data_IF_191985117336
#
_entry.id   IF_191985117336
#
_cell.length_a   1.000
_cell.length_b   1.000
_cell.length_c   1.000
_cell.angle_alpha   90.00
_cell.angle_beta   90.00
_cell.angle_gamma   90.00
#
_symmetry.space_group_name_H-M   'P 1'
#
loop_
_entity.id
_entity.type
_entity.pdbx_description
1 polymer ?
#
# COMPACT_ATOMS: atom_id res chain seq x y z
N UNK A 1 -6.12 -30.42 -11.29
CA UNK A 1 -5.63 -29.43 -10.26
C UNK A 1 -5.33 -27.88 -10.89
N UNK A 2 -4.39 -27.87 -11.71
CA UNK A 2 -3.48 -27.02 -12.81
C UNK A 2 -4.87 -25.97 -13.29
N UNK A 3 -6.37 -26.34 -13.67
CA UNK A 3 -7.20 -25.51 -14.28
C UNK A 3 -7.98 -24.86 -13.21
N UNK A 4 -7.67 -25.45 -12.04
CA UNK A 4 -8.53 -24.91 -10.54
C UNK A 4 -7.74 -23.36 -10.41
N UNK A 5 -6.73 -23.87 -10.08
CA UNK A 5 -6.29 -21.94 -9.54
C UNK A 5 -5.55 -21.28 -10.79
N UNK A 6 -5.71 -21.48 -12.04
CA UNK A 6 -6.04 -20.51 -13.03
C UNK A 6 -6.81 -20.11 -13.54
N UNK A 7 -8.19 -20.69 -13.05
CA UNK A 7 -9.44 -20.42 -12.90
C UNK A 7 -9.29 -19.03 -12.06
N UNK A 8 -9.30 -19.53 -10.67
CA UNK A 8 -8.69 -18.63 -9.78
C UNK A 8 -8.56 -17.28 -9.55
N UNK A 9 -7.41 -17.35 -10.17
CA UNK A 9 -6.66 -16.66 -10.56
C UNK A 9 -7.17 -15.01 -11.39
N UNK A 10 -7.79 -16.16 -12.47
CA UNK A 10 -8.48 -15.67 -13.74
C UNK A 10 -9.40 -14.43 -13.24
N UNK A 11 -10.12 -14.89 -11.84
CA UNK A 11 -11.23 -14.46 -11.56
C UNK A 11 -10.92 -13.20 -10.85
N UNK A 12 -9.45 -13.39 -10.00
CA UNK A 12 -8.72 -12.16 -9.54
C UNK A 12 -8.55 -11.25 -10.44
N UNK A 13 -8.05 -11.23 -11.40
CA UNK A 13 -7.26 -10.97 -12.46
C UNK A 13 -8.00 -9.84 -12.79
N UNK A 14 -9.86 -10.62 -13.56
CA UNK A 14 -11.13 -9.57 -13.46
C UNK A 14 -11.24 -8.69 -12.59
N UNK A 15 -11.42 -8.87 -11.19
CA UNK A 15 -11.32 -7.69 -10.58
C UNK A 15 -10.61 -6.24 -10.81
N UNK A 16 -8.85 -6.56 -10.85
CA UNK A 16 -8.46 -5.68 -10.86
C UNK A 16 -8.43 -4.71 -12.07
N UNK A 17 -9.47 -5.70 -13.46
CA UNK A 17 -9.04 -4.95 -14.59
C UNK A 17 -10.39 -4.25 -14.20
N UNK A 18 -11.78 -4.72 -13.92
CA UNK A 18 -12.92 -3.83 -13.28
C UNK A 18 -12.43 -2.48 -12.48
N UNK A 19 -12.07 -2.77 -11.57
CA UNK A 19 -11.13 -1.92 -10.77
C UNK A 19 -10.68 -0.96 -11.49
N UNK A 20 -9.45 -1.09 -11.94
CA UNK A 20 -8.99 0.21 -13.02
C UNK A 20 -10.30 1.08 -13.98
N UNK A 21 -10.92 0.03 -14.78
CA UNK A 21 -11.67 0.64 -15.64
C UNK A 21 -13.05 1.56 -14.98
N UNK A 22 -14.05 1.19 -13.90
CA UNK A 22 -15.14 1.34 -13.53
C UNK A 22 -14.64 1.81 -12.11
N UNK A 23 -13.89 1.65 -11.43
CA UNK A 23 -13.54 1.79 -9.71
C UNK A 23 -14.34 1.02 -8.93
N UNK A 24 -14.49 1.12 -7.53
CA UNK A 24 -15.26 0.62 -6.85
C UNK A 24 -16.82 0.40 -7.40
N UNK A 25 -17.52 1.35 -8.15
CA UNK A 25 -18.82 0.76 -8.50
C UNK A 25 -19.18 -0.39 -9.10
N UNK A 26 -17.67 -0.38 -10.37
CA UNK A 26 -17.55 -1.82 -11.04
C UNK A 26 -17.47 -3.18 -10.21
N UNK A 27 -17.13 -3.27 -8.54
CA UNK A 27 -17.20 -4.45 -8.15
C UNK A 27 -18.24 -5.16 -7.62
N UNK A 28 -19.46 -5.77 -8.61
CA UNK A 28 -19.94 -6.72 -8.67
C UNK A 28 -20.07 -8.35 -9.30
N UNK A 29 -20.37 -8.99 -8.70
CA UNK A 29 -20.51 -10.44 -9.29
C UNK A 29 -20.51 -10.42 -10.71
N UNK A 30 -21.94 -10.17 -11.26
CA UNK A 30 -21.92 -10.38 -12.59
C UNK A 30 -21.06 -9.58 -14.11
N UNK A 31 -20.54 -8.44 -13.35
CA UNK A 31 -19.63 -7.86 -13.94
C UNK A 31 -18.01 -8.53 -13.99
N UNK A 32 -17.78 -9.24 -12.75
CA UNK A 32 -16.37 -9.46 -12.28
C UNK A 32 -16.63 -11.31 -13.43
N UNK A 33 -17.92 -11.71 -13.31
CA UNK A 33 -17.80 -13.12 -14.18
C UNK A 33 -17.98 -12.67 -15.68
N UNK A 34 -18.73 -11.66 -15.86
CA UNK A 34 -18.49 -11.33 -17.61
C UNK A 34 -17.23 -11.08 -18.16
N UNK A 35 -16.38 -9.91 -17.40
CA UNK A 35 -14.54 -9.88 -17.39
C UNK A 35 -13.53 -10.98 -17.80
N UNK A 36 -14.20 -11.69 -16.31
CA UNK A 36 -12.83 -13.19 -16.72
C UNK A 36 -13.74 -14.05 -17.42
N UNK A 37 -15.14 -13.92 -18.02
CA UNK A 37 -15.35 -15.05 -19.47
C UNK A 37 -15.54 -16.40 -18.72
N UNK A 38 -16.29 -16.22 -17.34
CA UNK A 38 -16.48 -17.46 -16.27
C UNK A 38 -18.25 -17.37 -16.15
N UNK A 39 -19.08 -18.40 -15.59
CA UNK A 39 -20.01 -18.24 -14.88
C UNK A 39 -19.89 -17.89 -13.72
N UNK A 40 -20.95 -17.70 -13.03
CA UNK A 40 -21.38 -16.54 -11.60
C UNK A 40 -21.28 -17.51 -10.68
N UNK A 41 -21.88 -18.91 -11.10
CA UNK A 41 -21.46 -20.27 -10.41
C UNK A 41 -19.73 -20.83 -9.85
N UNK A 42 -19.15 -20.35 -10.70
CA UNK A 42 -17.83 -20.69 -10.78
C UNK A 42 -16.84 -19.71 -9.78
N UNK A 43 -17.54 -18.36 -9.75
CA UNK A 43 -16.98 -17.52 -8.50
C UNK A 43 -17.18 -18.24 -6.83
N UNK A 44 -18.97 -18.48 -6.93
CA UNK A 44 -19.40 -18.84 -5.85
C UNK A 44 -18.72 -19.79 -5.28
N UNK A 45 -17.98 -20.67 -6.12
CA UNK A 45 -17.39 -22.48 -5.62
C UNK A 45 -15.94 -21.74 -4.98
N UNK A 46 -15.86 -20.71 -5.89
CA UNK A 46 -14.17 -20.14 -5.34
C UNK A 46 -14.01 -19.24 -4.12
N UNK A 47 -15.51 -18.19 -4.50
CA UNK A 47 -15.04 -17.26 -3.11
C UNK A 47 -15.84 -17.17 -1.92
N UNK A 48 -17.53 -17.78 -2.50
CA UNK A 48 -18.43 -17.53 -1.52
C UNK A 48 -19.60 -16.30 -2.07
N UNK A 49 -20.85 -16.32 -1.74
CA UNK A 49 -21.81 -15.56 -2.16
C UNK A 49 -21.21 -14.22 -1.71
N UNK A 50 -21.12 -14.10 -0.75
CA UNK A 50 -20.13 -12.45 -0.18
C UNK A 50 -18.93 -12.49 -1.40
N UNK A 51 -18.97 -11.26 -2.05
CA UNK A 51 -18.01 -10.97 -3.24
C UNK A 51 -16.94 -9.71 -2.73
N UNK A 52 -17.42 -9.86 -1.19
CA UNK A 52 -15.93 -9.15 -0.21
C UNK A 52 -14.72 -9.86 0.09
N UNK A 53 -14.75 -11.26 -0.10
CA UNK A 53 -14.22 -12.76 -0.14
C UNK A 53 -13.24 -12.80 -1.65
N UNK A 54 -13.78 -11.93 -2.83
CA UNK A 54 -13.33 -11.84 -3.71
C UNK A 54 -12.51 -10.88 -3.98
N UNK A 55 -12.67 -9.52 -3.38
CA UNK A 55 -12.05 -8.46 -3.52
C UNK A 55 -11.40 -8.42 -2.11
N UNK A 56 -10.97 -8.80 -1.17
CA UNK A 56 -9.89 -9.46 -0.48
C UNK A 56 -8.65 -10.46 -0.76
N UNK A 57 -9.39 -11.13 -1.18
CA UNK A 57 -8.42 -11.87 -2.41
C UNK A 57 -7.36 -11.33 -3.34
N UNK A 58 -8.25 -10.49 -4.29
CA UNK A 58 -7.32 -9.13 -5.09
C UNK A 58 -6.23 -8.47 -4.17
N UNK A 59 -7.14 -7.80 -2.76
CA UNK A 59 -6.39 -6.90 -2.36
C UNK A 59 -4.95 -8.06 -1.64
N UNK A 60 -5.35 -8.77 -1.26
CA UNK A 60 -4.03 -9.75 -0.73
C UNK A 60 -2.79 -9.87 -1.65
N UNK A 61 -3.24 -9.93 -3.12
CA UNK A 61 -2.31 -10.11 -3.82
C UNK A 61 -1.83 -8.73 -4.71
N UNK A 62 -2.50 -7.68 -4.22
CA UNK A 62 -2.03 -6.35 -4.86
C UNK A 62 -0.97 -5.92 -4.02
N UNK A 63 -2.00 -5.41 -2.83
CA UNK A 63 -1.08 -4.81 -1.39
C UNK A 63 0.47 -5.19 -1.47
N UNK A 64 1.18 -3.79 -1.16
CA UNK A 64 2.62 -3.54 -1.00
C UNK A 64 2.90 -4.29 0.94
N UNK A 65 2.19 -4.00 1.12
CA UNK A 65 2.40 -4.36 2.89
C UNK A 65 2.15 -5.63 3.32
N UNK A 66 1.05 -6.51 2.52
CA UNK A 66 0.65 -7.62 2.40
C UNK A 66 1.79 -8.47 1.95
N UNK A 67 2.40 -8.02 0.52
CA UNK A 67 3.37 -8.70 0.19
C UNK A 67 4.51 -8.78 0.26
N UNK A 68 5.37 -7.58 1.21
CA UNK A 68 6.82 -7.64 1.63
C UNK A 68 6.68 -8.15 2.94
N UNK A 69 5.86 -7.81 3.64
CA UNK A 69 5.71 -8.34 5.25
C UNK A 69 6.44 -9.37 5.64
N UNK A 70 6.86 -10.59 5.44
CA UNK A 70 7.85 -11.44 5.90
C UNK A 70 9.34 -10.34 5.71
N UNK A 71 9.57 -9.84 4.48
CA UNK A 71 10.64 -9.73 4.27
C UNK A 71 10.79 -8.73 5.14
N UNK A 72 9.98 -7.91 5.40
CA UNK A 72 9.91 -6.56 6.14
C UNK A 72 10.71 -7.15 7.96
N UNK A 73 9.41 -8.24 8.51
CA UNK A 73 9.98 -9.24 9.77
C UNK A 73 11.44 -9.19 10.40
N UNK A 74 11.62 -10.19 8.64
CA UNK A 74 12.99 -11.12 9.04
C UNK A 74 13.94 -9.31 9.53
N UNK A 75 14.48 -8.73 8.11
CA UNK A 75 14.87 -7.56 9.12
C UNK A 75 14.67 -6.70 10.22
N UNK A 76 13.66 -6.15 10.80
CA UNK A 76 13.40 -6.27 11.98
C UNK A 76 14.23 -6.90 13.35
N UNK A 77 14.02 -8.60 12.75
CA UNK A 77 14.63 -8.99 13.50
C UNK A 77 15.88 -9.19 13.40
N UNK A 78 16.82 -8.53 12.74
CA UNK A 78 17.95 -8.38 13.00
C UNK A 78 18.46 -7.55 14.23
N UNK A 79 17.88 -6.53 14.90
CA UNK A 79 17.89 -5.99 16.10
C UNK A 79 19.09 -5.09 16.31
N UNK A 80 19.37 -4.12 15.16
CA UNK A 80 20.62 -3.36 15.56
C UNK A 80 19.90 -1.97 15.35
N UNK A 81 20.37 -0.93 15.89
CA UNK A 81 20.04 0.13 16.15
C UNK A 81 19.99 1.74 14.66
N UNK A 82 21.06 0.92 13.82
CA UNK A 82 21.46 1.85 12.22
C UNK A 82 20.35 1.15 11.50
N UNK A 83 20.32 -0.45 12.02
CA UNK A 83 19.36 -1.23 10.44
C UNK A 83 18.38 -0.96 10.83
N UNK A 84 17.65 0.10 11.81
CA UNK A 84 16.33 0.55 12.23
C UNK A 84 15.91 1.62 11.16
N UNK A 85 16.73 2.50 11.52
CA UNK A 85 17.12 4.14 10.78
C UNK A 85 16.73 3.26 8.98
N UNK A 86 17.73 2.91 8.39
CA UNK A 86 18.18 2.44 7.26
C UNK A 86 16.83 1.51 6.75
N UNK A 87 16.04 0.37 7.22
CA UNK A 87 14.84 -0.15 7.82
C UNK A 87 13.62 0.95 7.16
N UNK A 88 13.52 1.81 8.03
CA UNK A 88 12.56 2.54 7.77
C UNK A 88 12.09 4.00 6.51
N UNK A 89 13.74 4.03 5.94
CA UNK A 89 14.18 4.74 5.14
C UNK A 89 13.60 3.58 3.86
N UNK A 90 14.22 2.72 3.60
CA UNK A 90 13.95 1.98 2.58
C UNK A 90 12.44 1.01 2.46
N UNK A 91 11.99 1.11 3.53
CA UNK A 91 10.00 1.01 3.60
C UNK A 91 9.15 2.09 2.74
N UNK A 92 9.37 3.29 3.33
CA UNK A 92 9.00 4.57 2.78
C UNK A 92 9.33 4.64 1.77
N UNK A 93 10.87 4.71 0.93
CA UNK A 93 11.06 4.79 -0.05
C UNK A 93 10.83 3.51 -1.31
N UNK A 94 10.40 2.62 -0.68
CA UNK A 94 10.02 1.39 -2.07
C UNK A 94 8.35 1.37 -1.51
N UNK A 95 7.56 1.84 -0.41
CA UNK A 95 6.35 2.45 -0.84
C UNK A 95 6.17 3.25 -1.84
N UNK A 96 6.92 4.20 -1.82
CA UNK A 96 6.14 5.58 -2.95
C UNK A 96 6.91 4.68 -4.36
N UNK A 97 7.81 4.33 -4.45
CA UNK A 97 8.29 3.84 -6.02
C UNK A 97 6.99 2.53 -5.94
N UNK A 98 6.77 2.01 -5.09
CA UNK A 98 5.38 1.26 -5.65
C UNK A 98 4.02 1.40 -6.45
N UNK A 99 4.13 2.63 -5.23
CA UNK A 99 2.71 3.50 -5.51
C UNK A 99 3.12 4.60 -6.82
N UNK A 100 4.21 4.81 -7.44
CA UNK A 100 4.43 5.78 -8.13
C UNK A 100 4.30 4.92 -9.62
N UNK A 101 4.35 3.76 -9.89
CA UNK A 101 4.31 2.89 -10.95
C UNK A 101 2.96 1.98 -10.60
N UNK A 102 2.76 1.39 -9.65
CA UNK A 102 1.26 0.80 -9.41
C UNK A 102 -0.09 1.53 -9.63
N UNK A 103 -0.84 1.48 -11.14
CA UNK A 103 -2.26 2.25 -10.36
C UNK A 103 -3.29 1.68 -10.00
N UNK A 104 -3.24 0.18 -10.15
CA UNK A 104 -4.36 -0.61 -8.83
C UNK A 104 -3.90 -0.26 -7.86
N UNK A 105 -2.64 -0.12 -6.63
CA UNK A 105 -2.70 0.42 -5.79
C UNK A 105 -3.32 1.95 -5.77
N UNK A 106 -2.27 2.36 -6.46
CA UNK A 106 -3.26 3.98 -6.45
C UNK A 106 -4.87 4.11 -6.41
N UNK A 107 -5.71 3.10 -6.84
CA UNK A 107 -7.01 3.32 -6.63
C UNK A 107 -7.19 2.75 -5.61
N UNK A 108 -6.83 1.82 -5.03
CA UNK A 108 -6.76 1.06 -3.97
C UNK A 108 -6.64 2.16 -2.75
N UNK A 109 -5.81 2.97 -2.43
CA UNK A 109 -5.30 4.13 -1.65
C UNK A 109 -6.72 5.21 -1.52
N UNK A 110 -6.94 5.49 -3.06
CA UNK A 110 -8.00 5.99 -3.07
C UNK A 110 -9.29 5.80 -2.60
N UNK A 111 -9.45 4.72 -2.79
CA UNK A 111 -10.86 4.13 -2.30
C UNK A 111 -10.65 4.40 -0.66
N UNK A 112 -9.87 4.06 -0.04
CA UNK A 112 -9.50 3.78 1.50
C UNK A 112 -10.03 5.48 1.62
N UNK A 113 -9.19 6.36 1.04
CA UNK A 113 -9.23 7.57 1.70
C UNK A 113 -10.32 8.12 1.09
N UNK A 114 -11.48 7.82 0.27
CA UNK A 114 -13.12 8.39 -0.18
C UNK A 114 -14.17 8.31 0.66
N UNK A 115 -14.02 7.18 1.33
CA UNK A 115 -15.74 6.91 2.21
C UNK A 115 -14.99 5.57 3.32
N UNK A 116 -16.68 5.49 3.80
CA UNK A 116 -16.46 4.63 4.77
C UNK A 116 -16.67 3.31 4.25
N UNK A 117 -15.75 2.33 4.01
CA UNK A 117 -15.81 1.30 3.53
C UNK A 117 -14.98 -0.19 4.76
N UNK A 118 -16.18 -1.22 5.73
CA UNK A 118 -15.95 -1.73 6.34
C UNK A 118 -14.61 -2.61 5.73
N UNK A 119 -14.70 -3.06 4.43
CA UNK A 119 -13.00 -3.99 3.80
C UNK A 119 -12.34 -2.84 4.19
N UNK A 120 -12.07 -1.99 3.18
CA UNK A 120 -10.56 -1.20 3.63
C UNK A 120 -10.27 -0.71 4.99
N UNK A 121 -11.60 -0.09 5.89
CA UNK A 121 -11.23 -0.08 7.13
C UNK A 121 -10.47 -1.25 7.88
N UNK A 122 -10.43 -2.88 7.27
CA UNK A 122 -9.84 -3.92 7.79
C UNK A 122 -8.78 -4.32 7.04
N UNK A 123 -8.23 -3.86 6.05
CA UNK A 123 -6.94 -4.08 5.05
C UNK A 123 -6.17 -3.01 6.08
N UNK A 124 -6.91 -1.62 5.98
CA UNK A 124 -5.68 -0.44 6.88
C UNK A 124 -5.60 -1.01 8.21
N UNK A 125 -6.78 -1.79 8.82
CA UNK A 125 -5.79 -2.60 10.13
C UNK A 125 -4.78 -3.35 10.32
N UNK A 126 -4.97 -3.84 9.18
CA UNK A 126 -4.00 -5.08 9.07
C UNK A 126 -2.65 -4.33 8.83
N UNK A 127 -2.50 -3.88 7.68
CA UNK A 127 -1.48 -2.82 7.51
C UNK A 127 -0.95 -1.91 8.94
N UNK A 128 -1.77 -1.65 9.49
CA UNK A 128 -0.93 -1.23 11.29
C UNK A 128 0.02 -2.24 11.76
N UNK A 129 -1.08 -3.28 11.80
CA UNK A 129 -0.55 -4.07 12.35
C UNK A 129 1.34 -5.07 11.77
N UNK A 130 0.84 -4.53 10.49
CA UNK A 130 2.02 -4.84 10.28
C UNK A 130 3.32 -4.55 10.22
N UNK A 131 2.89 -2.65 10.30
CA UNK A 131 4.00 -2.08 10.32
C UNK A 131 4.13 -1.75 11.81
N UNK A 132 3.67 -1.71 13.05
CA UNK A 132 4.09 -2.23 14.80
C UNK A 132 5.43 -2.42 14.70
N UNK A 133 5.70 -3.71 14.25
CA UNK A 133 7.02 -3.83 14.68
C UNK A 133 8.53 -3.19 14.02
N UNK A 134 8.00 -2.35 13.09
CA UNK A 134 8.88 -1.45 12.75
C UNK A 134 8.74 0.16 13.95
N UNK A 135 7.45 0.29 13.90
CA UNK A 135 7.05 1.10 14.65
C UNK A 135 7.80 1.26 16.11
N UNK A 136 7.31 -0.42 17.19
CA UNK A 136 8.25 -0.55 18.13
C UNK A 136 9.63 0.19 17.97
N UNK A 137 10.68 -0.46 16.97
CA UNK A 137 11.75 -0.40 16.64
C UNK A 137 12.22 1.21 16.68
N UNK A 138 11.78 1.76 15.98
CA UNK A 138 11.78 3.53 16.13
C UNK A 138 10.93 3.94 17.94
N UNK A 139 10.25 3.69 18.57
CA UNK A 139 10.07 4.11 19.65
C UNK A 139 10.80 3.87 20.59
N UNK A 140 11.97 2.68 20.07
CA UNK A 140 12.60 2.39 21.51
C UNK A 140 13.92 3.55 21.20
N UNK A 141 14.46 3.62 20.27
CA UNK A 141 15.43 4.51 19.64
C UNK A 141 15.07 5.69 20.23
N UNK A 142 13.33 6.44 19.85
CA UNK A 142 13.04 7.48 20.52
C UNK A 142 12.46 7.94 21.60
N UNK A 143 12.66 6.50 22.92
CA UNK A 143 12.22 6.71 24.32
C UNK A 143 13.25 7.82 24.60
N UNK A 144 12.31 8.68 25.51
CA UNK A 144 13.18 9.62 26.36
C UNK A 144 13.61 11.18 25.48
N UNK A 145 13.53 11.06 24.26
CA UNK A 145 13.96 12.04 23.27
C UNK A 145 12.82 12.90 23.44
N UNK A 146 12.72 14.45 22.92
CA UNK A 146 11.73 15.36 22.15
C UNK A 146 11.38 14.90 20.91
N UNK A 147 11.73 13.64 20.28
CA UNK A 147 11.28 13.95 18.93
C UNK A 147 10.40 12.45 18.76
N UNK A 148 8.84 12.48 18.53
CA UNK A 148 7.94 11.93 18.14
C UNK A 148 7.82 11.19 16.66
N UNK A 149 8.23 10.01 16.55
CA UNK A 149 8.76 9.63 15.73
C UNK A 149 6.72 8.91 14.72
N UNK A 150 5.98 8.87 15.39
CA UNK A 150 4.59 8.37 15.01
C UNK A 150 4.27 9.44 14.38
N UNK A 151 4.41 10.48 14.75
CA UNK A 151 3.57 11.65 13.93
C UNK A 151 4.15 11.90 12.60
N UNK A 152 5.51 11.94 12.67
CA UNK A 152 6.90 12.10 11.31
C UNK A 152 6.25 11.34 10.65
N UNK A 153 5.97 9.85 10.99
CA UNK A 153 5.68 8.50 9.88
C UNK A 153 4.08 9.04 9.20
N UNK A 154 3.22 9.36 10.12
CA UNK A 154 1.79 9.98 9.84
C UNK A 154 1.64 11.04 8.50
N UNK A 155 2.82 11.49 8.79
CA UNK A 155 3.15 13.05 7.65
C UNK A 155 3.94 12.66 6.43
N UNK A 156 4.60 11.56 6.51
CA UNK A 156 5.77 11.40 5.32
C UNK A 156 4.43 10.37 4.78
N UNK A 157 3.61 8.95 5.55
CA UNK A 157 2.45 8.49 4.55
C UNK A 157 1.91 9.45 3.89
N UNK A 158 1.23 10.17 4.55
CA UNK A 158 -0.01 11.21 3.94
C UNK A 158 0.75 12.10 2.82
N UNK A 159 2.21 12.17 2.95
CA UNK A 159 2.42 13.51 1.79
C UNK A 159 2.84 12.02 0.73
N UNK A 160 3.22 11.06 0.94
CA UNK A 160 3.61 9.71 -0.49
C UNK A 160 1.91 9.15 -0.95
N UNK A 161 0.79 9.13 -0.16
CA UNK A 161 -0.28 9.11 -0.69
C UNK A 161 -0.99 10.44 -1.32
N UNK A 162 -0.55 11.60 -0.47
CA UNK A 162 -1.40 12.74 -1.49
C UNK A 162 -0.56 13.01 -3.32
N UNK A 163 0.62 12.68 -2.76
CA UNK A 163 1.49 13.06 -4.18
C UNK A 163 0.90 11.84 -5.03
N UNK A 164 1.27 10.61 -4.49
CA UNK A 164 0.88 9.56 -5.99
C UNK A 164 -0.83 9.60 -6.46
N UNK A 165 -1.69 9.78 -5.40
CA UNK A 165 -3.38 9.80 -5.71
C UNK A 165 -3.40 11.44 -6.44
N UNK A 166 -3.03 12.41 -6.16
CA UNK A 166 -3.42 13.53 -6.39
C UNK A 166 -2.86 13.75 -8.05
N UNK A 167 -1.78 13.04 -8.50
CA UNK A 167 -0.92 13.47 -9.55
C UNK A 167 -1.72 12.51 -10.87
N UNK A 168 -2.85 11.37 -10.30
CA UNK A 168 -3.21 10.44 -11.20
C UNK A 168 -4.49 11.95 -12.06
N UNK A 169 -5.39 12.78 -11.32
CA UNK A 169 -6.21 13.16 -11.30
C UNK A 169 -6.47 14.87 -12.19
N UNK A 170 -5.35 15.36 -10.88
CA UNK A 170 -4.83 16.74 -11.40
C UNK A 170 -3.70 17.37 -11.21
N UNK A 171 -2.80 16.34 -11.95
CA UNK A 171 -1.54 17.23 -12.69
C UNK A 171 -0.58 16.59 -11.44
N UNK A 172 0.62 16.25 -12.35
CA UNK A 172 2.24 16.03 -11.53
C UNK A 172 2.57 16.97 -10.96
N UNK A 173 1.95 18.57 -11.14
CA UNK A 173 3.16 19.51 -10.58
C UNK A 173 2.29 20.08 -8.90
N UNK A 174 3.17 19.47 -7.96
CA UNK A 174 3.29 19.63 -7.15
C UNK A 174 4.32 20.45 -5.82
N UNK A 175 4.08 21.96 -5.36
CA UNK A 175 4.90 22.39 -4.89
C UNK A 175 5.58 22.90 -6.12
N UNK A 176 5.65 23.30 -7.07
CA UNK A 176 6.20 23.67 -8.34
C UNK A 176 7.43 22.59 -8.90
N UNK A 177 7.42 21.19 -8.20
CA UNK A 177 7.87 20.33 -8.89
C UNK A 177 7.35 19.03 -9.37
N UNK A 178 8.14 18.62 -11.06
CA UNK A 178 6.84 17.68 -11.51
C UNK A 178 7.14 16.20 -10.63
N UNK A 179 5.94 15.53 -9.37
CA UNK A 179 6.46 13.98 -9.38
C UNK A 179 6.61 13.02 -9.04
N UNK A 180 6.49 12.91 -10.98
CA UNK A 180 6.33 11.87 -11.52
C UNK A 180 6.97 11.75 -12.64
N UNK A 181 8.08 12.93 -12.73
CA UNK A 181 9.47 13.06 -13.22
C UNK A 181 10.68 12.15 -12.78
N UNK A 182 11.51 11.72 -13.56
CA UNK A 182 12.48 10.76 -12.83
C UNK A 182 13.47 11.69 -11.80
N UNK A 183 13.48 12.77 -12.43
CA UNK A 183 14.21 13.95 -11.10
C UNK A 183 13.29 14.04 -10.23
N UNK A 184 12.44 14.22 -10.31
CA UNK A 184 10.98 14.24 -8.83
C UNK A 184 11.14 13.52 -7.62
N UNK A 185 10.66 12.21 -8.79
CA UNK A 185 11.36 10.92 -7.85
C UNK A 185 12.52 11.08 -7.15
N UNK A 186 13.43 11.22 -7.73
CA UNK A 186 14.81 11.11 -7.40
C UNK A 186 14.72 11.80 -5.78
N UNK A 187 14.38 13.04 -5.98
CA UNK A 187 14.16 14.38 -5.12
C UNK A 187 13.30 14.33 -3.88
N UNK A 188 12.30 13.30 -4.29
CA UNK A 188 11.04 12.85 -3.20
C UNK A 188 12.16 11.58 -2.05
N UNK A 189 12.55 10.82 -2.68
CA UNK A 189 13.33 9.69 -2.35
C UNK A 189 14.16 10.09 -1.30
N UNK A 190 15.06 11.22 -1.43
CA UNK A 190 15.68 12.00 -1.23
C UNK A 190 15.59 12.65 0.42
N UNK A 191 14.64 13.66 0.01
CA UNK A 191 13.48 14.26 1.11
C UNK A 191 13.38 13.40 2.06
N UNK A 192 12.67 12.04 2.34
CA UNK A 192 12.34 10.82 2.88
C UNK A 192 13.22 10.42 3.79
N UNK A 193 14.39 9.90 3.06
CA UNK A 193 15.47 9.88 3.95
C UNK A 193 16.10 11.30 4.66
N UNK A 194 16.23 12.07 4.27
CA UNK A 194 16.79 13.51 5.33
C UNK A 194 15.65 13.51 6.12
N UNK A 195 14.33 13.86 6.19
CA UNK A 195 13.50 13.40 6.83
C UNK A 195 14.02 12.45 7.97
N UNK A 196 14.29 11.18 7.98
CA UNK A 196 14.16 10.36 8.83
C UNK A 196 15.62 10.48 9.22
N UNK A 197 16.52 11.24 9.23
CA UNK A 197 17.95 11.28 9.38
C UNK A 197 17.89 12.55 9.96
N UNK A 198 17.15 13.31 9.80
CA UNK A 198 17.47 14.43 10.86
C UNK A 198 16.86 14.08 12.27
N UNK A 199 15.61 13.47 12.06
CA UNK A 199 14.49 12.98 13.08
C UNK A 199 15.93 12.00 14.27
N UNK A 200 16.26 11.01 13.51
CA UNK A 200 17.50 10.33 14.68
C UNK A 200 18.47 10.80 15.04
N UNK A 201 19.23 12.29 14.45
CA UNK A 201 19.84 13.20 14.95
C UNK A 201 19.76 13.73 15.89
N UNK A 202 19.04 14.63 15.94
CA UNK A 202 17.69 15.29 16.97
C UNK A 202 17.50 14.78 18.21
N UNK A 203 17.25 13.22 17.86
CA UNK A 203 16.98 12.13 19.10
C UNK A 203 18.20 11.84 20.01
N UNK A 204 19.38 12.36 20.19
CA UNK A 204 20.28 12.00 20.59
C UNK A 204 20.55 13.22 21.93
#
# INVERSE_FOLDING_TARGET
MKNKDLTKQKIIDAVGEVFKTEGQKGLYIVRIAKEAGVDRSLIYQYFGRDIKRLIEAYIVQKDYWLKFFEKINEEVGKRNHEAGKDLIIDVLQKQWQYLSTDMEMQHLILWELSGDSELMRSIHNTRELMAEPILELADQKFKDTIVQFRPIAVLLLGGIYYANVHSIYNGSIICGMDVRSKEGQKTLLKAIQQIIEWAYEHAA
#
